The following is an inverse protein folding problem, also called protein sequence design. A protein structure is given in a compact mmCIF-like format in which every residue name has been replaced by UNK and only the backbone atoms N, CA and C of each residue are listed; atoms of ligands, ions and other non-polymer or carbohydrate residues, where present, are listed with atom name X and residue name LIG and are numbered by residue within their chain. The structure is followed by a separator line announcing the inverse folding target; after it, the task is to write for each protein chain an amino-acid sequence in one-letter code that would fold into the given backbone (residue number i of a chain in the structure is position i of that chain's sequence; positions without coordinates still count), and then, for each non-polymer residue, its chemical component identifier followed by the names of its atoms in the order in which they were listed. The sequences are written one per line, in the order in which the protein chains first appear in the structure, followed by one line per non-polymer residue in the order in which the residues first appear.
data_IF_085795895141
#
_entry.id   IF_085795895141
#
_cell.length_a   1.000
_cell.length_b   1.000
_cell.length_c   1.000
_cell.angle_alpha   90.00
_cell.angle_beta   90.00
_cell.angle_gamma   90.00
#
_symmetry.space_group_name_H-M   'P 1'
#
loop_
_entity.id
_entity.type
_entity.pdbx_description
1 polymer ?
#
# COMPACT_ATOMS: atom_id res chain seq x y z
N UNK A 1 8.47 -10.79 -8.52
CA UNK A 1 7.67 -9.66 -7.60
C UNK A 1 6.45 -9.30 -7.81
N UNK A 2 5.96 -8.84 -6.74
CA UNK A 2 4.02 -9.02 -7.35
C UNK A 2 3.97 -7.55 -6.54
N UNK A 3 3.31 -6.38 -7.67
CA UNK A 3 3.07 -5.29 -7.36
C UNK A 3 1.59 -5.50 -6.96
N UNK A 4 1.22 -6.28 -5.01
CA UNK A 4 0.48 -5.71 -4.38
C UNK A 4 0.97 -6.78 -3.57
N UNK A 5 1.08 -6.09 -2.08
CA UNK A 5 1.77 -6.59 -0.70
C UNK A 5 0.50 -7.31 -0.45
N UNK A 6 -0.51 -7.64 -0.31
CA UNK A 6 -1.28 -8.50 0.58
C UNK A 6 -1.21 -10.09 -0.60
N UNK A 7 -0.90 -9.89 -1.58
CA UNK A 7 -0.40 -11.04 -2.34
C UNK A 7 0.77 -11.80 -2.18
N UNK A 8 1.72 -10.72 -2.22
CA UNK A 8 3.14 -11.11 -2.01
C UNK A 8 3.57 -11.61 -0.34
N UNK A 9 2.60 -10.83 0.83
CA UNK A 9 2.44 -11.47 1.94
C UNK A 9 1.91 -13.10 2.33
N UNK A 10 0.82 -13.05 1.10
CA UNK A 10 0.12 -14.43 1.18
C UNK A 10 1.03 -15.60 0.64
N UNK A 11 1.32 -15.40 -0.17
CA UNK A 11 2.92 -16.54 -0.71
C UNK A 11 3.69 -16.29 0.27
N UNK A 12 4.29 -15.90 0.87
CA UNK A 12 5.54 -15.39 1.65
C UNK A 12 5.30 -16.39 3.24
N UNK A 13 4.01 -16.00 3.57
CA UNK A 13 4.02 -16.52 4.70
C UNK A 13 2.80 -17.72 4.64
N UNK A 14 1.90 -18.13 3.66
CA UNK A 14 0.92 -18.98 3.58
C UNK A 14 1.19 -20.28 2.97
N UNK A 15 1.37 -19.50 1.76
CA UNK A 15 2.12 -20.77 0.79
C UNK A 15 2.79 -21.99 1.42
N UNK A 16 3.70 -21.85 2.46
CA UNK A 16 4.73 -23.11 3.43
C UNK A 16 3.91 -23.85 3.60
N UNK A 17 2.48 -23.50 4.53
CA UNK A 17 1.68 -24.21 4.92
C UNK A 17 0.87 -24.94 4.42
N UNK A 18 0.57 -24.20 3.38
CA UNK A 18 -0.40 -25.44 2.14
C UNK A 18 0.56 -26.51 1.42
N UNK A 19 1.98 -26.42 1.29
CA UNK A 19 2.84 -27.37 0.50
C UNK A 19 2.72 -28.22 1.00
N UNK A 20 2.53 -29.80 0.86
CA UNK A 20 2.14 -30.86 1.29
C UNK A 20 3.64 -31.24 1.06
N UNK A 21 4.57 -32.16 2.22
CA UNK A 21 5.38 -32.45 2.37
C UNK A 21 7.18 -31.53 2.58
N UNK A 22 8.07 -32.40 2.79
CA UNK A 22 9.51 -31.34 3.51
C UNK A 22 9.76 -30.66 2.52
N UNK A 23 9.63 -30.17 1.46
CA UNK A 23 9.98 -29.50 0.16
C UNK A 23 9.83 -27.98 0.45
N UNK A 24 11.25 -27.36 0.73
CA UNK A 24 11.26 -25.72 1.12
C UNK A 24 10.39 -25.67 -0.30
N UNK A 25 9.29 -24.66 0.17
CA UNK A 25 8.62 -23.83 -1.07
C UNK A 25 9.72 -22.87 -1.41
N UNK A 26 10.39 -22.51 -2.36
CA UNK A 26 11.39 -21.80 -2.48
C UNK A 26 11.08 -20.95 -3.55
N UNK A 27 9.25 -20.62 -3.86
CA UNK A 27 8.62 -19.39 -4.35
C UNK A 27 8.58 -18.35 -3.16
N UNK A 28 7.98 -19.11 -1.77
CA UNK A 28 7.71 -18.28 -0.58
C UNK A 28 9.19 -17.32 0.00
N UNK A 29 10.54 -18.21 -0.43
CA UNK A 29 11.55 -17.49 -0.33
C UNK A 29 11.90 -16.30 -1.21
N UNK A 30 11.37 -16.67 -2.19
CA UNK A 30 11.92 -15.40 -3.29
C UNK A 30 10.90 -14.89 -3.73
N UNK A 31 9.32 -13.96 -3.18
CA UNK A 31 8.54 -13.80 -3.20
C UNK A 31 8.74 -11.86 -2.59
N UNK A 32 8.76 -10.90 -3.13
CA UNK A 32 8.85 -9.77 -2.44
C UNK A 32 7.49 -9.05 -3.07
N UNK A 33 7.23 -7.86 -3.04
CA UNK A 33 6.33 -6.87 -2.92
C UNK A 33 7.41 -5.97 -3.71
N UNK A 34 7.08 -5.48 -4.93
CA UNK A 34 7.68 -4.62 -5.51
C UNK A 34 8.22 -3.02 -4.97
N UNK A 35 7.67 -2.73 -3.86
CA UNK A 35 8.36 -1.21 -3.20
C UNK A 35 9.55 -2.00 -2.56
N UNK A 36 9.12 -3.33 -1.94
CA UNK A 36 10.08 -4.55 -0.79
C UNK A 36 11.93 -4.42 -2.34
N UNK A 37 11.11 -4.98 -2.94
CA UNK A 37 11.99 -4.97 -4.15
C UNK A 37 13.13 -3.76 -4.37
N UNK A 38 12.38 -2.81 -4.53
CA UNK A 38 12.40 -1.44 -5.69
C UNK A 38 13.64 -0.99 -4.50
N UNK A 39 12.99 -0.74 -2.92
CA UNK A 39 13.58 -0.46 -1.93
C UNK A 39 15.33 -1.01 -1.46
N UNK A 40 15.03 -2.62 -1.46
CA UNK A 40 15.95 -3.37 -0.78
C UNK A 40 16.93 -3.84 -1.56
N UNK A 41 16.31 -4.39 -2.79
CA UNK A 41 17.31 -4.88 -3.40
C UNK A 41 17.97 -3.96 -4.89
N UNK A 42 17.14 -3.08 -5.61
CA UNK A 42 17.66 -2.42 -6.35
C UNK A 42 18.32 -0.85 -6.16
N UNK A 43 17.65 -0.30 -4.96
CA UNK A 43 17.88 0.88 -4.27
C UNK A 43 18.20 1.96 -4.95
N UNK A 44 17.25 2.50 -5.86
CA UNK A 44 17.54 3.75 -6.99
C UNK A 44 18.04 4.68 -6.16
N UNK A 45 19.04 5.75 -6.86
CA UNK A 45 19.32 6.95 -6.37
C UNK A 45 18.59 8.26 -6.93
N UNK A 46 18.25 7.31 -8.01
CA UNK A 46 17.19 8.63 -8.52
C UNK A 46 16.45 8.02 -9.84
N UNK A 47 15.35 8.81 -9.85
CA UNK A 47 14.24 7.88 -10.92
C UNK A 47 14.39 9.58 -12.14
N UNK A 48 13.24 8.97 -12.84
CA UNK A 48 13.43 10.13 -13.99
C UNK A 48 11.58 10.26 -13.90
N UNK A 49 10.94 10.07 -12.76
CA UNK A 49 9.60 9.96 -12.75
C UNK A 49 9.51 11.64 -12.23
N UNK A 50 8.28 11.77 -13.02
CA UNK A 50 7.47 13.35 -12.71
C UNK A 50 6.26 13.03 -12.23
N UNK A 51 6.09 13.86 -11.09
CA UNK A 51 4.36 14.06 -10.58
C UNK A 51 4.13 15.11 -9.70
N UNK A 52 3.37 16.23 -10.46
CA UNK A 52 3.67 17.40 -9.22
C UNK A 52 2.04 17.39 -9.09
N UNK A 53 2.19 16.58 -7.86
CA UNK A 53 0.63 16.45 -7.07
C UNK A 53 0.85 16.00 -5.73
N UNK A 54 0.08 16.34 -5.25
CA UNK A 54 0.36 16.59 -3.47
C UNK A 54 -0.67 14.70 -3.58
N UNK A 55 0.02 14.03 -2.87
CA UNK A 55 -0.03 12.24 -2.70
C UNK A 55 0.08 12.30 -1.17
N UNK A 56 -1.29 11.19 -0.84
CA UNK A 56 -1.78 10.71 0.29
C UNK A 56 -1.41 9.42 0.24
N UNK A 57 -0.24 8.87 1.26
CA UNK A 57 -0.04 7.27 1.40
C UNK A 57 -0.68 6.53 2.36
N UNK A 58 -1.15 5.36 1.40
CA UNK A 58 -1.94 4.12 2.16
C UNK A 58 -1.35 3.47 2.91
N UNK A 59 -0.65 2.86 3.72
CA UNK A 59 0.62 2.16 3.81
C UNK A 59 0.15 0.34 3.87
N UNK A 60 -1.02 -0.31 3.78
CA UNK A 60 -1.86 -0.91 3.83
C UNK A 60 -1.19 -2.23 5.14
N UNK A 61 -2.55 -2.72 5.25
CA UNK A 61 -1.85 -3.10 6.20
C UNK A 61 -1.15 -4.67 6.42
N UNK A 62 -0.97 -5.24 5.62
CA UNK A 62 -0.44 -6.58 4.73
C UNK A 62 1.41 -5.90 5.01
N UNK A 63 1.37 -4.67 4.62
CA UNK A 63 2.91 -4.32 4.21
C UNK A 63 3.12 -3.81 5.35
N UNK A 64 3.04 -3.20 6.25
CA UNK A 64 2.70 -2.54 7.74
C UNK A 64 3.16 -3.97 8.69
N UNK A 65 2.80 -4.69 8.16
CA UNK A 65 2.71 -6.08 9.71
C UNK A 65 3.21 -7.04 9.53
N UNK A 66 2.96 -7.62 7.76
CA UNK A 66 3.53 -8.63 7.04
C UNK A 66 4.64 -9.00 6.58
N UNK A 67 4.98 -7.62 5.78
CA UNK A 67 5.86 -7.08 4.83
C UNK A 67 7.02 -6.12 5.21
N UNK A 68 6.69 -5.66 6.52
CA UNK A 68 7.52 -4.68 7.08
C UNK A 68 8.16 -3.42 5.71
N UNK A 69 6.71 -2.75 5.59
CA UNK A 69 6.78 -1.81 4.58
C UNK A 69 7.33 -0.65 4.62
N UNK A 70 6.94 -0.55 6.17
CA UNK A 70 6.59 0.60 6.77
C UNK A 70 6.65 0.35 8.85
N UNK A 71 6.53 1.26 9.67
CA UNK A 71 6.80 1.07 10.88
C UNK A 71 5.51 1.04 11.41
N UNK A 72 4.82 0.11 12.29
CA UNK A 72 3.90 -0.06 12.65
C UNK A 72 3.72 0.90 13.88
N UNK A 73 2.35 1.82 13.93
CA UNK A 73 2.27 2.57 15.57
C UNK A 73 2.19 2.08 16.54
N UNK A 74 1.65 1.12 16.49
CA UNK A 74 2.01 0.55 17.82
C UNK A 74 2.75 -0.56 18.44
N UNK A 75 4.12 -0.34 17.66
CA UNK A 75 5.47 -0.29 18.19
C UNK A 75 6.83 0.53 18.44
N UNK A 76 7.38 0.81 19.12
CA UNK A 76 8.31 1.78 19.44
C UNK A 76 9.63 1.72 18.97
N UNK A 77 9.56 1.65 17.29
CA UNK A 77 11.14 1.47 16.69
C UNK A 77 11.14 2.75 16.12
N UNK A 78 12.14 2.70 15.51
CA UNK A 78 12.54 4.15 14.43
C UNK A 78 11.85 3.92 13.28
N UNK A 79 11.37 5.15 13.34
CA UNK A 79 9.98 5.25 12.25
C UNK A 79 10.97 4.71 10.59
N UNK A 80 10.09 4.10 9.95
CA UNK A 80 10.49 4.09 8.60
C UNK A 80 10.20 3.95 7.24
N UNK A 81 9.99 4.18 6.05
CA UNK A 81 8.62 4.09 5.48
C UNK A 81 8.95 4.07 3.43
N UNK A 82 9.69 2.44 3.51
CA UNK A 82 9.99 2.46 2.37
C UNK A 82 9.16 2.56 1.30
N UNK A 83 7.73 2.59 0.97
CA UNK A 83 7.51 3.53 0.16
C UNK A 83 7.32 5.01 0.07
N UNK A 84 7.45 5.69 1.12
CA UNK A 84 7.63 7.03 1.00
C UNK A 84 9.16 7.82 1.12
N UNK A 85 10.23 6.59 1.29
CA UNK A 85 11.63 6.85 0.67
C UNK A 85 11.78 6.45 -0.63
N UNK A 86 10.64 5.61 -1.61
CA UNK A 86 11.12 6.17 -2.91
C UNK A 86 10.03 6.97 -3.49
N UNK A 87 9.39 7.43 -3.08
CA UNK A 87 8.30 8.55 -3.49
C UNK A 87 9.22 9.59 -3.62
N UNK A 88 10.09 10.00 -2.31
CA UNK A 88 10.73 10.69 -2.48
C UNK A 88 11.78 11.09 -3.46
N UNK A 89 12.17 10.02 -4.66
CA UNK A 89 12.99 10.30 -5.52
C UNK A 89 12.01 10.45 -7.00
N UNK A 90 10.84 11.30 -6.67
CA UNK A 90 9.89 11.19 -7.96
C UNK A 90 9.74 12.93 -7.75
N UNK A 91 10.24 13.44 -8.88
CA UNK A 91 10.55 14.86 -9.16
C UNK A 91 8.61 15.56 -9.19
N UNK A 92 8.85 16.56 -8.23
CA UNK A 92 7.55 17.68 -8.12
C UNK A 92 6.71 16.93 -7.16
N UNK A 93 6.86 15.67 -6.50
CA UNK A 93 5.65 14.98 -5.58
C UNK A 93 5.72 16.22 -4.23
N UNK A 94 4.78 15.92 -3.67
CA UNK A 94 4.08 16.51 -2.61
C UNK A 94 3.63 15.34 -1.22
N UNK A 95 4.42 14.70 -0.55
CA UNK A 95 3.95 13.75 -0.05
C UNK A 95 3.26 14.10 1.61
N UNK A 96 2.11 13.41 1.93
CA UNK A 96 1.39 14.13 3.03
C UNK A 96 1.12 12.26 3.57
N UNK A 97 0.72 12.36 5.01
CA UNK A 97 0.72 11.36 5.86
C UNK A 97 -0.25 11.76 6.53
N UNK A 98 -1.80 10.51 6.58
CA UNK A 98 -2.74 10.79 7.34
C UNK A 98 -2.88 10.64 8.71
N UNK A 99 -3.05 11.24 9.70
CA UNK A 99 -3.46 11.18 11.36
C UNK A 99 -2.83 9.55 11.72
N UNK A 100 -4.03 8.39 10.95
CA UNK A 100 -3.56 7.39 11.48
C UNK A 100 -3.36 6.76 10.40
N UNK A 101 -1.97 6.40 10.16
CA UNK A 101 -1.33 5.84 8.98
C UNK A 101 -1.32 4.54 8.62
N UNK A 102 -2.06 3.99 9.94
CA UNK A 102 -1.98 2.29 9.35
C UNK A 102 -3.19 1.41 9.73
N UNK A 103 -3.99 2.58 9.68
CA UNK A 103 -5.11 2.12 9.85
C UNK A 103 -5.81 0.97 8.79
N UNK A 104 -6.39 -0.24 8.73
CA UNK A 104 -6.93 -0.87 7.62
C UNK A 104 -7.58 -0.15 6.57
N UNK A 105 -8.05 -0.16 5.36
CA UNK A 105 -9.24 0.12 4.25
C UNK A 105 -10.27 -0.48 4.54
N UNK A 106 -10.61 -1.63 5.42
CA UNK A 106 -11.54 -2.37 5.67
C UNK A 106 -11.88 -3.29 4.67
N UNK A 107 -11.28 -3.16 3.78
CA UNK A 107 -11.54 -4.44 2.36
C UNK A 107 -11.36 -6.12 3.05
N UNK A 108 -10.44 -6.56 3.16
CA UNK A 108 -10.22 -8.04 3.81
C UNK A 108 -10.62 -9.12 3.18
N UNK A 109 -10.70 -8.80 2.14
CA UNK A 109 -11.71 -9.99 1.13
C UNK A 109 -12.71 -10.51 1.58
N UNK A 110 -12.65 -11.74 1.84
CA UNK A 110 -14.16 -12.54 2.16
C UNK A 110 -15.01 -11.41 3.48
N UNK A 111 -13.94 -10.44 4.27
CA UNK A 111 -14.14 -9.45 5.03
C UNK A 111 -15.39 -8.38 4.59
N UNK A 112 -15.21 -7.75 3.11
CA UNK A 112 -16.00 -7.05 2.89
C UNK A 112 -17.44 -8.00 2.33
N UNK A 113 -17.60 -8.95 2.14
CA UNK A 113 -18.58 -9.63 1.57
C UNK A 113 -19.10 -10.28 2.96
N UNK A 114 -18.92 -10.42 3.94
CA UNK A 114 -19.46 -10.88 5.01
C UNK A 114 -19.94 -9.80 6.02
N UNK A 115 -18.96 -8.64 5.96
CA UNK A 115 -19.11 -7.87 6.57
C UNK A 115 -19.19 -6.19 6.00
N UNK A 116 -20.47 -6.31 5.42
CA UNK A 116 -20.05 -4.80 3.89
C UNK A 116 -20.67 -3.99 4.70
N UNK A 117 -21.33 -3.73 5.67
CA UNK A 117 -21.47 -2.04 6.09
C UNK A 117 -20.69 -2.05 7.27
N UNK A 118 -19.36 -2.27 7.83
CA UNK A 118 -18.52 -2.48 8.65
C UNK A 118 -17.04 -2.00 7.97
N UNK A 119 -17.06 -2.84 6.92
CA UNK A 119 -15.97 -2.62 5.60
C UNK A 119 -16.15 -1.37 5.39
N UNK A 120 -17.52 -1.42 4.31
CA UNK A 120 -17.53 0.28 3.75
C UNK A 120 -17.28 1.24 4.71
N UNK A 121 -17.81 1.14 6.26
CA UNK A 121 -17.85 2.35 7.14
C UNK A 121 -15.97 2.54 7.43
N UNK A 122 -15.06 1.53 7.90
CA UNK A 122 -13.61 1.39 7.90
C UNK A 122 -13.16 2.39 6.09
N UNK A 123 -13.35 2.32 5.24
CA UNK A 123 -13.04 2.45 3.96
C UNK A 123 -13.06 4.50 3.55
N UNK A 124 -14.67 4.33 4.34
CA UNK A 124 -15.23 5.93 4.74
C UNK A 124 -14.48 6.63 5.47
N UNK A 125 -14.02 6.28 6.98
CA UNK A 125 -12.88 7.01 7.29
C UNK A 125 -11.83 7.44 7.15
N UNK A 126 -11.19 5.82 6.37
CA UNK A 126 -10.03 6.33 5.79
C UNK A 126 -9.91 6.87 4.95
N UNK A 127 -10.54 7.38 3.82
CA UNK A 127 -10.75 8.24 2.73
C UNK A 127 -10.82 9.60 3.31
N UNK A 128 -11.82 9.67 4.24
CA UNK A 128 -11.47 11.45 5.11
C UNK A 128 -10.57 11.75 5.35
N UNK A 129 -9.83 10.66 6.22
CA UNK A 129 -8.56 10.73 7.15
C UNK A 129 -7.74 11.13 5.66
N UNK A 130 -7.54 10.85 5.08
CA UNK A 130 -6.50 11.18 3.27
C UNK A 130 -6.54 12.16 3.09
N UNK A 131 -8.40 12.39 2.60
CA UNK A 131 -8.65 13.96 2.30
C UNK A 131 -8.46 15.25 3.07
N UNK A 132 -8.22 14.76 4.57
CA UNK A 132 -8.43 15.54 5.59
C UNK A 132 -6.79 16.20 5.37
N UNK A 133 -5.94 16.04 4.87
CA UNK A 133 -3.96 15.95 4.46
C UNK A 133 -4.19 17.31 2.96
N UNK A 134 -5.28 17.39 2.65
CA UNK A 134 -5.46 18.04 0.88
C UNK A 134 -4.92 17.19 0.15
N UNK A 135 -4.71 16.00 0.05
CA UNK A 135 -4.33 15.45 -0.88
C UNK A 135 -5.27 15.23 -2.08
N UNK A 136 -4.89 15.48 -3.49
CA UNK A 136 -5.26 14.87 -4.40
C UNK A 136 -5.71 13.78 -4.69
N UNK A 137 -4.71 12.44 -4.55
CA UNK A 137 -4.07 11.21 -4.85
C UNK A 137 -4.09 10.76 -3.13
N UNK A 138 -4.60 9.66 -3.36
CA UNK A 138 -4.40 8.58 -2.46
C UNK A 138 -3.53 7.17 -3.37
N UNK A 139 -2.15 6.68 -2.55
CA UNK A 139 -1.51 6.02 -3.39
C UNK A 139 -1.39 4.96 -2.25
N UNK A 140 -0.66 3.51 -2.85
CA UNK A 140 -0.54 2.42 -2.36
C UNK A 140 0.07 1.89 -2.79
N UNK A 141 0.93 0.41 -1.95
CA UNK A 141 1.38 -0.80 -2.52
C UNK A 141 0.39 -1.71 -2.79
N UNK A 142 -0.93 -1.73 -2.80
CA UNK A 142 -1.93 -2.81 -2.47
C UNK A 142 -3.35 -2.61 -3.35
N UNK A 143 -3.44 -2.95 -4.75
CA UNK A 143 -4.37 -2.64 -5.57
C UNK A 143 -5.92 -3.02 -4.84
N UNK A 144 -6.12 -3.70 -4.43
CA UNK A 144 -7.08 -4.45 -3.31
C UNK A 144 -7.55 -2.95 -2.85
N UNK A 145 -6.73 -2.42 -1.59
CA UNK A 145 -7.08 -1.53 -0.92
C UNK A 145 -7.48 -0.10 -1.74
N UNK A 146 -6.35 0.07 -2.89
CA UNK A 146 -6.97 1.07 -3.54
C UNK A 146 -8.48 1.17 -4.41
N UNK A 147 -8.63 -0.18 -4.71
CA UNK A 147 -9.81 -0.50 -5.45
C UNK A 147 -10.71 -0.13 -4.55
N UNK A 148 -10.86 -0.87 -3.27
CA UNK A 148 -12.10 -0.74 -2.49
C UNK A 148 -12.50 0.72 -2.14
N UNK A 149 -11.75 1.46 -1.46
CA UNK A 149 -11.56 2.55 -1.28
C UNK A 149 -11.81 3.71 -2.73
N UNK A 150 -11.19 3.63 -3.77
CA UNK A 150 -12.02 4.21 -5.11
C UNK A 150 -13.56 3.68 -5.19
N UNK A 151 -14.04 2.54 -5.27
CA UNK A 151 -15.33 2.49 -5.38
C UNK A 151 -16.70 3.33 -4.17
N UNK A 152 -16.21 3.00 -2.78
CA UNK A 152 -16.47 3.80 -2.09
C UNK A 152 -16.41 5.44 -2.31
N UNK A 153 -15.49 5.91 -2.86
CA UNK A 153 -15.38 7.43 -3.07
C UNK A 153 -16.08 8.10 -4.40
N UNK A 154 -16.38 6.97 -5.14
CA UNK A 154 -17.14 7.39 -6.05
C UNK A 154 -18.51 6.98 -6.14
N UNK A 155 -18.96 6.22 -5.49
CA UNK A 155 -20.28 6.30 -4.49
C UNK A 155 -20.87 7.23 -4.50
N UNK A 156 -19.47 7.95 -3.25
CA UNK A 156 -20.24 9.39 -2.58
C UNK A 156 -19.78 10.55 -3.10
N UNK A 157 -19.01 10.30 -4.41
CA UNK A 157 -18.79 11.96 -5.19
C UNK A 157 -17.55 12.63 -4.41
N UNK A 158 -16.50 11.83 -3.75
CA UNK A 158 -15.47 12.34 -3.49
C UNK A 158 -14.72 12.88 -4.23
N UNK A 159 -13.56 13.92 -4.61
CA UNK A 159 -13.04 14.45 -5.02
C UNK A 159 -11.81 14.12 -5.13
N UNK A 160 -11.38 12.64 -4.92
CA UNK A 160 -10.30 12.05 -4.56
C UNK A 160 -9.98 11.02 -5.71
N UNK A 161 -9.01 11.12 -5.90
CA UNK A 161 -8.01 10.22 -6.89
C UNK A 161 -7.52 9.17 -6.42
N UNK A 162 -7.43 8.06 -6.90
CA UNK A 162 -6.23 6.25 -6.90
C UNK A 162 -5.89 6.12 -7.88
N UNK A 163 -4.28 6.14 -6.84
CA UNK A 163 -3.05 5.46 -8.04
C UNK A 163 -2.27 4.42 -7.25
N UNK A 164 -1.70 3.50 -8.33
CA UNK A 164 -0.70 2.67 -7.58
C UNK A 164 0.64 3.22 -7.32
N UNK A 165 1.52 2.84 -6.01
CA UNK A 165 2.63 3.79 -6.19
C UNK A 165 3.81 3.16 -7.36
N UNK A 166 3.79 1.96 -7.73
CA UNK A 166 4.36 2.07 -9.10
C UNK A 166 4.19 2.96 -10.34
N UNK A 167 2.88 3.24 -10.56
CA UNK A 167 2.26 4.16 -11.60
C UNK A 167 2.92 5.58 -11.49
N UNK A 168 2.99 5.77 -9.75
CA UNK A 168 4.00 7.23 -9.60
C UNK A 168 5.31 7.00 -9.94
N UNK A 169 5.89 5.82 -9.44
CA UNK A 169 7.32 5.62 -9.79
C UNK A 169 7.64 5.69 -11.03
N UNK A 170 6.50 5.05 -12.02
CA UNK A 170 7.20 5.42 -13.55
C UNK A 170 6.09 6.51 -14.22
N UNK A 171 6.13 7.33 -13.91
CA UNK A 171 5.69 9.22 -14.51
C UNK A 171 6.51 9.50 -15.04
N UNK A 172 6.40 9.39 -16.52
CA UNK A 172 6.95 10.12 -17.52
C UNK A 172 8.23 9.17 -17.98
N UNK A 173 8.13 7.57 -18.18
CA UNK A 173 8.82 6.68 -19.13
C UNK A 173 8.48 6.79 -19.81
#
# INVERSE_FOLDING_TARGET
VAPSASCAAFVKLYHPRLAKGNHECLTSKKIMDVVEFLHDVVKPTSLKAHFPHIVSVHNSCHGVRELHLSSPSERQEPLFNKIIDLLKLVDGITIREPERKDECCGFGGMFSIEEPDVSKRMGEDKIERHMATGAEYITGPDSSCLMHMQGIAKKENKPIKFIHVVEILAAGL
#
